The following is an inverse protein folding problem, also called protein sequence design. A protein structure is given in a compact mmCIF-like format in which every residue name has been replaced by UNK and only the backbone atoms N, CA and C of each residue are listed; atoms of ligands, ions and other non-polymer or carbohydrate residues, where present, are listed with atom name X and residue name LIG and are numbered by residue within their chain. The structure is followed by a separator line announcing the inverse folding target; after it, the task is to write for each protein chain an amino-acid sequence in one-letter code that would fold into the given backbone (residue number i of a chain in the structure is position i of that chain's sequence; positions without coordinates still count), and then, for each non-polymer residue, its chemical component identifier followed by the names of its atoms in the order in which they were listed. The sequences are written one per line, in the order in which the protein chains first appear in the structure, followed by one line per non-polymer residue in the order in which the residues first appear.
data_IF_413917947244
#
_entry.id   IF_413917947244
#
_cell.length_a   1.000
_cell.length_b   1.000
_cell.length_c   1.000
_cell.angle_alpha   90.00
_cell.angle_beta   90.00
_cell.angle_gamma   90.00
#
_symmetry.space_group_name_H-M   'P 1'
#
loop_
_entity.id
_entity.type
_entity.pdbx_description
1 polymer ?
#
# COMPACT_ATOMS: atom_id res chain seq x y z
N UNK A 1 -1.00 -10.18 19.96
CA UNK A 1 -0.36 -9.36 18.90
C UNK A 1 0.43 -8.24 19.55
N UNK A 2 1.85 -7.46 19.59
CA UNK A 2 2.38 -6.67 19.24
C UNK A 2 1.80 -5.21 19.37
N UNK A 3 1.36 -4.31 20.57
CA UNK A 3 0.95 -3.12 19.94
C UNK A 3 1.85 -2.37 18.85
N UNK A 4 3.03 -2.36 18.89
CA UNK A 4 4.25 -1.96 18.28
C UNK A 4 3.79 -2.20 16.47
N UNK A 5 3.25 -3.70 16.55
CA UNK A 5 3.10 -4.13 15.20
C UNK A 5 1.76 -3.70 14.94
N UNK A 6 0.75 -3.60 15.52
CA UNK A 6 -0.24 -3.06 14.99
C UNK A 6 -0.27 -1.31 14.81
N UNK A 7 0.47 -0.65 15.27
CA UNK A 7 0.70 0.45 14.76
C UNK A 7 1.53 0.50 13.78
N UNK A 8 2.38 -0.60 13.52
CA UNK A 8 3.27 -0.43 12.40
C UNK A 8 2.45 -0.45 10.96
N UNK A 9 1.36 -1.45 11.10
CA UNK A 9 0.78 -2.22 9.98
C UNK A 9 -0.80 -1.16 9.64
N UNK A 10 -1.23 -0.26 10.68
CA UNK A 10 -1.76 0.57 10.31
C UNK A 10 -1.29 1.95 9.79
N UNK A 11 0.04 2.71 10.33
CA UNK A 11 0.74 3.68 9.34
C UNK A 11 0.82 3.10 8.19
N UNK A 12 1.23 1.47 7.87
CA UNK A 12 1.77 1.16 6.55
C UNK A 12 0.49 0.99 5.79
N UNK A 13 -0.45 0.83 6.06
CA UNK A 13 -1.97 1.21 5.53
C UNK A 13 -2.18 2.36 5.34
N UNK A 14 -2.69 3.25 6.10
CA UNK A 14 -2.53 4.20 5.72
C UNK A 14 -1.90 5.31 5.37
N UNK A 15 -0.64 5.10 5.07
CA UNK A 15 0.49 5.89 3.97
C UNK A 15 0.07 4.54 2.83
N UNK A 16 -0.16 3.79 2.46
CA UNK A 16 -0.75 3.11 1.39
C UNK A 16 -1.61 4.33 0.64
N UNK A 17 -2.82 4.01 1.67
CA UNK A 17 -4.47 5.15 1.08
C UNK A 17 -3.95 6.06 0.54
N UNK A 18 -3.21 7.18 1.77
CA UNK A 18 -2.90 8.07 1.39
C UNK A 18 -2.20 8.83 0.28
N UNK A 19 -1.16 7.72 -0.19
CA UNK A 19 -0.18 7.62 -1.53
C UNK A 19 -0.91 7.62 -2.58
N UNK A 20 -2.39 6.96 -2.58
CA UNK A 20 -3.21 6.64 -3.54
C UNK A 20 -3.77 7.74 -4.16
N UNK A 21 -4.37 8.04 -2.96
CA UNK A 21 -4.99 9.67 -2.97
C UNK A 21 -3.95 11.09 -3.24
N UNK A 22 -3.09 10.74 -3.33
CA UNK A 22 -1.80 11.57 -3.41
C UNK A 22 -1.74 11.48 -5.11
N UNK A 23 -1.42 10.32 -5.23
CA UNK A 23 -1.11 10.23 -7.05
C UNK A 23 -2.51 10.54 -7.91
N UNK A 24 -3.87 10.50 -7.18
CA UNK A 24 -4.74 11.09 -8.16
C UNK A 24 -4.76 12.79 -8.20
N UNK A 25 -4.64 13.05 -6.64
CA UNK A 25 -4.62 14.65 -6.79
C UNK A 25 -3.32 15.38 -7.93
N UNK A 26 -2.14 14.53 -7.64
CA UNK A 26 -1.13 15.28 -8.38
C UNK A 26 -0.36 13.48 -9.43
N UNK A 27 -0.98 13.19 -10.34
CA UNK A 27 -0.47 11.87 -10.98
C UNK A 27 0.88 11.90 -11.63
N UNK A 28 1.41 13.46 -11.75
CA UNK A 28 2.83 13.10 -11.62
C UNK A 28 3.66 12.93 -10.52
N UNK A 29 3.10 12.88 -9.80
CA UNK A 29 4.22 12.37 -8.04
C UNK A 29 4.91 11.22 -8.14
N UNK A 30 4.35 10.30 -9.45
CA UNK A 30 5.29 9.41 -9.36
C UNK A 30 5.85 8.90 -10.74
N UNK A 31 5.85 10.05 -11.53
CA UNK A 31 6.97 10.37 -12.69
C UNK A 31 8.41 10.73 -12.47
N UNK A 32 9.11 10.54 -13.26
CA UNK A 32 10.39 10.67 -13.75
C UNK A 32 10.14 12.35 -14.40
N UNK A 33 11.21 13.16 -13.62
CA UNK A 33 11.43 14.78 -14.31
C UNK A 33 11.48 14.67 -16.22
N UNK A 34 11.69 13.46 -16.75
CA UNK A 34 11.91 13.61 -18.12
C UNK A 34 10.59 13.15 -18.60
N UNK A 35 9.30 12.04 -17.76
CA UNK A 35 8.56 11.58 -17.99
C UNK A 35 6.87 12.56 -18.38
N UNK A 36 6.25 12.68 -19.31
CA UNK A 36 4.60 13.86 -19.43
C UNK A 36 3.57 12.40 -19.00
N UNK A 37 3.08 13.56 -18.19
CA UNK A 37 1.37 13.06 -17.68
C UNK A 37 0.64 12.89 -18.66
N UNK A 38 1.07 11.60 -18.86
CA UNK A 38 -0.47 10.88 -20.41
C UNK A 38 -1.45 10.56 -19.18
N UNK A 39 -2.66 10.32 -20.81
CA UNK A 39 -3.97 9.43 -20.40
C UNK A 39 -3.46 8.15 -19.62
N UNK A 40 -2.45 7.67 -20.36
CA UNK A 40 -1.99 6.61 -19.27
C UNK A 40 -1.84 6.32 -17.99
N UNK A 41 -1.01 7.45 -17.15
CA UNK A 41 -0.67 7.89 -15.79
C UNK A 41 -2.21 7.98 -15.70
N UNK A 42 -2.95 9.01 -15.86
CA UNK A 42 -3.92 9.25 -14.84
C UNK A 42 -5.01 7.99 -15.20
N UNK A 43 -5.31 7.02 -15.89
CA UNK A 43 -5.63 6.05 -16.02
C UNK A 43 -5.34 4.85 -14.50
N UNK A 44 -3.50 4.79 -14.96
CA UNK A 44 -3.33 4.09 -13.89
C UNK A 44 -3.46 4.71 -12.19
N UNK A 45 -3.39 5.80 -11.98
CA UNK A 45 -3.10 6.34 -10.42
C UNK A 45 -4.78 6.14 -10.07
N UNK A 46 -5.58 6.58 -11.06
CA UNK A 46 -7.13 6.07 -10.69
C UNK A 46 -7.36 4.31 -10.39
N UNK A 47 -7.15 3.95 -11.14
CA UNK A 47 -7.13 2.39 -10.88
C UNK A 47 -6.46 1.60 -9.70
N UNK A 48 -5.35 2.65 -9.32
CA UNK A 48 -4.28 2.19 -7.86
C UNK A 48 -5.37 2.77 -7.37
N UNK A 49 -5.78 3.98 -7.31
CA UNK A 49 -6.53 4.51 -5.53
C UNK A 49 -7.92 3.84 -5.71
N UNK A 50 -8.19 3.11 -6.79
CA UNK A 50 -9.71 2.07 -6.64
C UNK A 50 -9.49 0.79 -5.83
N UNK A 51 -8.13 0.18 -5.43
CA UNK A 51 -7.79 -0.42 -4.71
C UNK A 51 -6.88 -0.24 -4.02
N UNK A 52 -5.71 0.60 -3.68
CA UNK A 52 -5.22 1.09 -2.60
C UNK A 52 -5.74 1.76 -1.05
N UNK A 53 -6.99 2.21 -1.90
CA UNK A 53 -7.49 3.41 -0.80
C UNK A 53 -8.52 2.74 0.10
N UNK A 54 -9.82 1.58 -1.12
CA UNK A 54 -10.11 0.85 0.11
C UNK A 54 -9.70 -0.36 0.73
N UNK A 55 -8.66 -0.99 0.48
CA UNK A 55 -7.68 -1.94 0.63
C UNK A 55 -7.37 -1.47 2.52
N UNK A 56 -6.44 0.36 2.02
CA UNK A 56 -5.57 0.34 3.28
C UNK A 56 -6.54 0.79 4.11
N UNK A 57 -8.05 1.47 4.45
CA UNK A 57 -8.81 1.76 4.85
C UNK A 57 -9.23 0.55 6.04
N UNK A 58 -9.53 -0.37 5.13
CA UNK A 58 -10.28 -1.44 5.72
C UNK A 58 -9.16 -2.58 6.54
N UNK A 59 -7.91 -2.56 6.52
CA UNK A 59 -6.89 -2.99 7.00
C UNK A 59 -7.10 -2.34 8.15
N UNK A 60 -6.48 -1.06 8.28
CA UNK A 60 -6.79 -0.27 9.45
C UNK A 60 -7.20 -0.64 10.14
N UNK A 61 -9.15 -0.37 9.74
CA UNK A 61 -10.03 -0.46 10.39
C UNK A 61 -10.15 -1.72 11.20
N UNK A 62 -9.69 -2.99 10.63
CA UNK A 62 -10.10 -4.26 10.68
C UNK A 62 -8.79 -4.74 11.90
N UNK A 63 -7.89 -4.17 12.08
CA UNK A 63 -6.59 -3.53 12.68
C UNK A 63 -6.81 -3.29 14.00
N UNK A 64 -7.83 -2.43 13.98
CA UNK A 64 -8.11 -1.81 15.58
C UNK A 64 -9.59 -2.16 16.48
N UNK A 65 -10.66 -2.35 15.67
CA UNK A 65 -11.68 -2.58 15.67
C UNK A 65 -12.63 -4.01 15.08
N UNK A 66 -11.82 -4.58 13.97
CA UNK A 66 -12.21 -5.55 13.67
C UNK A 66 -12.54 -6.73 14.01
N UNK A 67 -13.19 -7.49 12.86
CA UNK A 67 -13.20 -9.14 14.19
C UNK A 67 -11.86 -10.28 13.80
N UNK A 68 -11.20 -10.55 14.96
CA UNK A 68 -10.13 -11.05 14.52
C UNK A 68 -9.65 -11.66 13.81
N UNK A 69 -10.43 -12.97 13.15
CA UNK A 69 -10.29 -13.68 12.05
C UNK A 69 -10.44 -13.23 10.92
N UNK A 70 -10.99 -12.52 10.41
CA UNK A 70 -10.25 -10.98 9.56
C UNK A 70 -9.44 -10.50 9.08
N UNK A 71 -8.53 -10.26 10.36
CA UNK A 71 -7.32 -9.85 10.32
C UNK A 71 -6.11 -10.40 9.40
N UNK A 72 -6.07 -11.51 9.51
CA UNK A 72 -4.93 -12.37 8.72
C UNK A 72 -4.99 -12.24 7.23
N UNK A 73 -6.12 -12.52 6.67
CA UNK A 73 -6.45 -12.67 5.34
C UNK A 73 -6.27 -11.06 4.93
N UNK A 74 -6.63 -10.00 5.32
CA UNK A 74 -6.51 -8.39 5.05
C UNK A 74 -4.79 -8.18 5.06
N UNK A 75 -4.18 -8.85 6.22
CA UNK A 75 -2.61 -8.82 6.09
C UNK A 75 -2.28 -9.05 4.82
N UNK A 76 -2.41 -10.13 4.41
CA UNK A 76 -1.97 -11.46 3.70
C UNK A 76 -2.04 -10.35 2.13
N UNK A 77 -3.22 -10.10 1.88
CA UNK A 77 -3.85 -9.34 0.54
C UNK A 77 -3.27 -7.99 0.34
N UNK A 78 -3.17 -7.28 1.11
CA UNK A 78 -2.12 -6.32 1.94
C UNK A 78 -0.71 -6.02 1.48
N UNK A 79 -0.08 -7.08 1.79
CA UNK A 79 1.19 -7.53 1.97
C UNK A 79 1.18 -7.99 0.17
N UNK A 80 0.86 -8.86 -0.28
CA UNK A 80 0.89 -9.26 -1.18
C UNK A 80 0.86 -7.96 -2.47
N UNK A 81 -0.23 -7.11 -2.27
CA UNK A 81 -0.80 -6.07 -3.26
C UNK A 81 0.97 -4.95 -3.39
N UNK A 82 0.83 -4.67 -1.77
CA UNK A 82 2.51 -3.43 -1.90
C UNK A 82 3.66 -4.47 -2.56
N UNK A 83 3.93 -5.63 -2.33
CA UNK A 83 4.56 -6.84 -2.95
C UNK A 83 4.50 -6.19 -4.76
N UNK A 84 3.31 -6.43 -4.90
CA UNK A 84 3.74 -5.69 -7.17
C UNK A 84 3.82 -4.51 -6.90
N UNK A 85 3.66 -3.62 -6.23
CA UNK A 85 3.78 -2.28 -5.94
C UNK A 85 5.65 -1.85 -6.19
N UNK A 86 5.90 -2.84 -5.18
CA UNK A 86 7.39 -3.00 -5.12
C UNK A 86 8.10 -3.05 -6.45
N UNK A 87 7.48 -4.27 -7.13
CA UNK A 87 8.35 -4.94 -8.71
C UNK A 87 7.50 -3.90 -9.37
N UNK A 88 6.62 -3.50 -9.33
CA UNK A 88 6.40 -2.14 -10.46
C UNK A 88 7.49 -0.71 -9.96
N UNK A 89 7.26 -0.60 -8.87
CA UNK A 89 8.86 0.48 -8.84
C UNK A 89 9.98 0.49 -9.16
N UNK A 90 10.73 -1.21 -8.91
CA UNK A 90 11.79 -1.31 -9.69
C UNK A 90 11.66 -1.58 -11.12
N UNK A 91 10.47 -2.07 -11.45
CA UNK A 91 10.53 -1.89 -12.92
C UNK A 91 10.41 -0.40 -13.75
N UNK A 92 9.89 0.56 -13.05
CA UNK A 92 9.56 2.10 -13.59
C UNK A 92 11.01 2.46 -13.07
N UNK A 93 11.93 1.92 -12.36
CA UNK A 93 12.72 2.65 -11.49
C UNK A 93 12.79 4.08 -10.68
N UNK A 94 11.59 3.63 -10.32
CA UNK A 94 10.71 4.72 -8.94
C UNK A 94 11.52 3.82 -7.58
N UNK A 95 12.70 4.32 -7.01
CA UNK A 95 13.07 3.62 -5.82
C UNK A 95 12.19 4.33 -4.61
N UNK A 96 11.31 5.39 -4.51
CA UNK A 96 10.30 5.41 -3.87
C UNK A 96 9.08 4.59 -3.57
N UNK A 97 8.74 4.37 -4.72
CA UNK A 97 7.44 2.72 -4.48
C UNK A 97 8.30 2.00 -4.30
N UNK A 98 9.58 1.84 -4.56
CA UNK A 98 9.99 0.05 -4.86
C UNK A 98 10.17 0.08 -3.20
N UNK A 99 11.11 0.94 -2.58
CA UNK A 99 11.37 0.82 -0.76
C UNK A 99 10.12 0.70 -0.55
N UNK A 100 9.51 2.07 -0.39
CA UNK A 100 8.48 2.27 0.37
C UNK A 100 7.19 1.00 0.37
N UNK A 101 6.88 0.57 -0.90
CA UNK A 101 5.66 -0.26 -0.94
C UNK A 101 6.34 -2.00 -0.34
N UNK A 102 7.72 -1.89 -0.76
CA UNK A 102 8.28 -3.03 -0.05
C UNK A 102 8.62 -3.11 1.26
N UNK A 103 8.68 -1.93 2.24
CA UNK A 103 8.99 -1.77 3.74
C UNK A 103 7.30 -2.19 4.09
N UNK A 104 6.46 -1.63 3.41
CA UNK A 104 4.91 -1.88 3.81
C UNK A 104 4.61 -3.40 3.56
N UNK A 105 5.08 -4.07 2.64
CA UNK A 105 5.13 -6.02 2.15
C UNK A 105 5.83 -6.28 3.37
N UNK A 106 6.48 -6.40 3.88
CA UNK A 106 7.60 -6.86 4.87
C UNK A 106 6.80 -6.45 6.00
N UNK A 107 6.24 -5.28 6.70
CA UNK A 107 5.33 -5.20 7.79
C UNK A 107 3.76 -5.94 7.48
N UNK A 108 3.37 -5.75 6.66
CA UNK A 108 2.06 -6.81 6.96
C UNK A 108 2.08 -8.35 6.66
N UNK A 109 3.32 -8.85 6.09
CA UNK A 109 3.66 -10.08 5.73
C UNK A 109 4.25 -10.69 7.29
N UNK A 110 5.32 -9.86 7.75
CA UNK A 110 5.35 -10.36 9.00
C UNK A 110 4.20 -10.39 10.04
N UNK A 111 3.42 -9.37 9.75
CA UNK A 111 2.47 -9.68 10.68
C UNK A 111 1.35 -10.51 11.07
N UNK A 112 0.95 -10.99 9.25
CA UNK A 112 0.49 -12.19 9.12
C UNK A 112 1.03 -13.32 9.83
N UNK A 113 2.32 -12.94 9.87
CA UNK A 113 3.17 -14.70 10.13
C UNK A 113 2.42 -14.70 11.53
N UNK A 114 2.91 -13.71 12.47
CA UNK A 114 3.17 -13.63 13.78
C UNK A 114 1.40 -13.14 14.48
N UNK A 115 1.14 -13.53 13.60
CA UNK A 115 -0.37 -13.11 14.24
C UNK A 115 -1.26 -14.37 14.97
N UNK A 116 -1.30 -14.02 16.62
CA UNK A 116 -1.85 -15.16 17.45
C UNK A 116 -2.18 -14.37 18.50
#
# INVERSE_FOLDING_TARGET
MDIVLVVLNVLASLGAAGSSVAGVIKPALGLRSDEETTAGVHFYTRAYAARALPLGLVTAFVLVWGPSAAVVPLLVVSGLAQVGDSVLGIMRRDPGMALGAGAFAVIHLLAAILWS
#
